data_IF_613811425004
#
_entry.id   IF_613811425004
#
_cell.length_a   1.000
_cell.length_b   1.000
_cell.length_c   1.000
_cell.angle_alpha   90.00
_cell.angle_beta   90.00
_cell.angle_gamma   90.00
#
_symmetry.space_group_name_H-M   'P 1'
#
loop_
_entity.id
_entity.type
_entity.pdbx_description
1 polymer ?
2 water ?
#
# COMPACT_ATOMS: atom_id res chain seq x y z
N UNK A 4 -14.81 -22.57 1.98
CA UNK A 4 -15.47 -21.90 3.14
C UNK A 4 -15.34 -20.36 3.05
N UNK A 5 -14.09 -19.83 2.93
CA UNK A 5 -13.94 -18.39 2.62
C UNK A 5 -14.17 -18.06 1.14
N UNK A 6 -14.69 -16.86 0.88
CA UNK A 6 -15.08 -16.41 -0.47
C UNK A 6 -14.25 -15.21 -1.00
N UNK A 7 -13.46 -14.60 -0.12
CA UNK A 7 -12.50 -13.56 -0.51
C UNK A 7 -11.44 -13.48 0.57
N UNK A 8 -10.47 -12.57 0.41
CA UNK A 8 -9.47 -12.38 1.46
C UNK A 8 -9.03 -10.92 1.53
N UNK A 9 -8.58 -10.52 2.70
CA UNK A 9 -8.01 -9.20 2.88
C UNK A 9 -6.58 -9.39 3.34
N UNK A 10 -5.66 -8.84 2.57
CA UNK A 10 -4.23 -8.96 2.85
C UNK A 10 -3.75 -7.69 3.58
N UNK A 11 -3.08 -7.84 4.72
CA UNK A 11 -2.52 -6.69 5.44
C UNK A 11 -1.01 -6.68 5.23
N UNK A 12 -0.50 -5.60 4.66
CA UNK A 12 0.92 -5.46 4.37
C UNK A 12 1.75 -5.38 5.66
N UNK A 13 2.98 -5.86 5.60
CA UNK A 13 3.88 -5.89 6.75
C UNK A 13 4.24 -4.48 7.18
N UNK A 14 4.67 -4.39 8.43
CA UNK A 14 5.18 -3.15 8.96
C UNK A 14 5.88 -3.46 10.26
N UNK A 15 6.20 -2.40 10.98
CA UNK A 15 6.64 -2.48 12.38
C UNK A 15 5.77 -3.44 13.20
N UNK A 16 4.46 -3.41 12.94
CA UNK A 16 3.46 -4.20 13.66
C UNK A 16 3.52 -5.73 13.47
N UNK A 17 4.32 -6.20 12.52
CA UNK A 17 4.46 -7.62 12.25
C UNK A 17 4.47 -7.95 10.77
N UNK A 18 4.58 -9.25 10.44
CA UNK A 18 4.64 -9.71 9.06
C UNK A 18 3.30 -9.55 8.36
N UNK A 19 3.31 -9.68 7.04
CA UNK A 19 2.10 -9.74 6.24
C UNK A 19 1.15 -10.79 6.82
N UNK A 20 -0.15 -10.50 6.75
CA UNK A 20 -1.17 -11.42 7.23
C UNK A 20 -2.38 -11.39 6.30
N UNK A 21 -2.98 -12.56 6.07
CA UNK A 21 -4.23 -12.68 5.31
C UNK A 21 -5.42 -13.00 6.23
N UNK A 22 -6.54 -12.32 5.99
CA UNK A 22 -7.79 -12.60 6.70
C UNK A 22 -8.85 -13.13 5.76
N UNK A 23 -9.45 -14.29 6.09
CA UNK A 23 -10.52 -14.80 5.23
C UNK A 23 -11.78 -13.93 5.34
N UNK A 24 -12.49 -13.78 4.23
CA UNK A 24 -13.78 -13.10 4.22
C UNK A 24 -14.85 -14.12 3.89
N UNK A 25 -15.98 -14.04 4.58
CA UNK A 25 -17.05 -15.03 4.38
C UNK A 25 -18.30 -14.39 3.85
N UNK A 26 -19.21 -15.23 3.37
CA UNK A 26 -20.53 -14.77 3.00
C UNK A 26 -21.15 -14.09 4.21
N UNK A 27 -21.83 -12.97 3.98
CA UNK A 27 -22.44 -12.22 5.08
C UNK A 27 -21.65 -10.97 5.44
N UNK A 28 -21.80 -10.51 6.68
CA UNK A 28 -21.16 -9.29 7.13
C UNK A 28 -19.86 -9.62 7.87
N UNK A 29 -18.77 -9.12 7.32
CA UNK A 29 -17.44 -9.27 7.89
C UNK A 29 -17.07 -7.94 8.54
N UNK A 30 -17.11 -7.91 9.87
CA UNK A 30 -16.80 -6.69 10.60
C UNK A 30 -15.28 -6.56 10.75
N UNK A 31 -14.78 -5.38 10.38
CA UNK A 31 -13.39 -5.03 10.57
C UNK A 31 -13.32 -4.11 11.80
N UNK A 32 -12.55 -4.49 12.81
CA UNK A 32 -12.39 -3.60 13.96
C UNK A 32 -11.28 -4.03 14.90
N UNK A 33 -11.11 -3.25 15.97
CA UNK A 33 -10.02 -3.42 16.95
C UNK A 33 -10.20 -4.61 17.88
N UNK A 34 -11.45 -4.88 18.27
CA UNK A 34 -11.74 -5.95 19.24
C UNK A 34 -11.60 -7.35 18.64
N UNK A 35 -11.17 -8.34 19.46
CA UNK A 35 -10.96 -9.71 18.97
C UNK A 35 -12.24 -10.39 18.49
N UNK A 36 -13.40 -9.83 18.82
CA UNK A 36 -14.70 -10.37 18.37
C UNK A 36 -15.12 -9.96 16.95
N UNK A 37 -14.27 -9.19 16.27
CA UNK A 37 -14.53 -8.80 14.88
C UNK A 37 -14.14 -9.94 13.96
N UNK A 38 -14.88 -10.10 12.86
CA UNK A 38 -14.52 -11.06 11.81
C UNK A 38 -13.08 -10.83 11.33
N UNK A 39 -12.72 -9.56 11.17
CA UNK A 39 -11.38 -9.15 10.77
C UNK A 39 -10.85 -8.31 11.92
N UNK A 40 -10.15 -8.96 12.85
CA UNK A 40 -9.65 -8.30 14.06
C UNK A 40 -8.28 -7.67 13.79
N UNK A 41 -8.24 -6.35 13.82
CA UNK A 41 -7.01 -5.61 13.57
C UNK A 41 -6.68 -4.81 14.82
N UNK A 42 -5.81 -5.36 15.68
CA UNK A 42 -5.60 -4.77 17.00
C UNK A 42 -4.58 -3.62 16.99
N UNK A 43 -4.99 -2.50 16.39
CA UNK A 43 -4.17 -1.29 16.29
C UNK A 43 -4.90 -0.15 17.01
N UNK A 44 -4.16 0.67 17.77
CA UNK A 44 -4.75 1.79 18.51
C UNK A 44 -5.58 2.73 17.64
N UNK A 45 -5.13 2.94 16.40
CA UNK A 45 -5.78 3.84 15.45
C UNK A 45 -7.08 3.30 14.81
N UNK A 46 -7.34 2.01 14.97
CA UNK A 46 -8.57 1.39 14.42
C UNK A 46 -9.69 1.34 15.47
N UNK A 47 -10.89 1.77 15.09
CA UNK A 47 -12.05 1.74 15.99
C UNK A 47 -12.49 0.33 16.36
N UNK A 48 -13.16 0.19 17.51
CA UNK A 48 -13.73 -1.08 17.96
C UNK A 48 -14.58 -1.76 16.89
N UNK A 49 -15.46 -0.98 16.26
CA UNK A 49 -16.22 -1.41 15.08
C UNK A 49 -15.87 -0.37 14.00
N UNK A 50 -14.99 -0.74 13.07
CA UNK A 50 -14.38 0.24 12.18
C UNK A 50 -15.06 0.32 10.82
N UNK A 51 -15.23 -0.84 10.19
CA UNK A 51 -15.84 -0.96 8.86
C UNK A 51 -16.52 -2.32 8.72
N UNK A 52 -17.25 -2.49 7.62
CA UNK A 52 -17.96 -3.75 7.36
C UNK A 52 -17.83 -4.08 5.88
N UNK A 53 -17.50 -5.34 5.58
CA UNK A 53 -17.46 -5.83 4.19
C UNK A 53 -18.55 -6.88 4.04
N UNK A 54 -19.62 -6.52 3.36
CA UNK A 54 -20.72 -7.45 3.11
C UNK A 54 -20.56 -8.18 1.79
N UNK A 55 -20.63 -9.51 1.85
CA UNK A 55 -20.48 -10.36 0.68
C UNK A 55 -21.78 -11.17 0.51
N UNK A 56 -22.54 -10.86 -0.54
CA UNK A 56 -23.84 -11.51 -0.80
C UNK A 56 -23.69 -12.84 -1.54
N UNK A 57 -22.89 -12.84 -2.60
CA UNK A 57 -22.64 -14.04 -3.38
C UNK A 57 -21.18 -14.12 -3.78
N UNK A 58 -20.71 -15.35 -4.03
CA UNK A 58 -19.35 -15.62 -4.51
C UNK A 58 -19.02 -14.79 -5.74
N UNK A 59 -20.01 -14.58 -6.60
CA UNK A 59 -19.81 -13.95 -7.91
C UNK A 59 -20.18 -12.46 -7.98
N UNK A 60 -20.61 -11.89 -6.85
CA UNK A 60 -20.97 -10.47 -6.78
C UNK A 60 -19.94 -9.69 -5.96
N UNK A 61 -19.60 -8.51 -6.46
CA UNK A 61 -18.61 -7.63 -5.83
C UNK A 61 -19.05 -7.18 -4.43
N UNK A 62 -18.18 -7.38 -3.42
CA UNK A 62 -18.48 -7.01 -2.04
C UNK A 62 -18.77 -5.52 -1.89
N UNK A 63 -19.51 -5.16 -0.84
CA UNK A 63 -19.76 -3.76 -0.50
C UNK A 63 -19.03 -3.43 0.80
N UNK A 64 -18.18 -2.41 0.72
CA UNK A 64 -17.46 -1.91 1.87
C UNK A 64 -18.14 -0.64 2.38
N UNK A 65 -18.37 -0.61 3.69
CA UNK A 65 -19.00 0.50 4.38
C UNK A 65 -18.22 0.87 5.64
N UNK A 66 -17.91 2.15 5.79
CA UNK A 66 -17.31 2.67 7.02
C UNK A 66 -18.39 2.81 8.09
N UNK A 67 -18.05 2.50 9.33
CA UNK A 67 -19.06 2.44 10.39
C UNK A 67 -19.03 3.67 11.31
N UNK A 68 -18.61 4.80 10.76
CA UNK A 68 -18.46 6.03 11.53
C UNK A 68 -17.27 5.94 12.45
N UNK A 69 -16.17 5.41 11.91
CA UNK A 69 -14.90 5.36 12.62
C UNK A 69 -14.31 6.76 12.76
N UNK A 70 -13.36 6.89 13.68
CA UNK A 70 -12.67 8.15 13.96
C UNK A 70 -11.67 8.53 12.87
N UNK A 71 -10.77 7.59 12.53
CA UNK A 71 -9.68 7.87 11.60
C UNK A 71 -10.01 7.57 10.13
N UNK A 72 -11.23 7.09 9.91
CA UNK A 72 -11.76 6.91 8.56
C UNK A 72 -11.27 5.69 7.82
N UNK A 73 -11.81 5.54 6.61
CA UNK A 73 -11.48 4.47 5.68
C UNK A 73 -11.40 5.09 4.29
N UNK A 74 -10.33 4.78 3.56
CA UNK A 74 -10.12 5.31 2.21
C UNK A 74 -9.86 4.24 1.19
N UNK A 75 -10.31 4.51 -0.04
CA UNK A 75 -9.96 3.73 -1.21
C UNK A 75 -8.90 4.50 -2.00
N UNK A 76 -7.88 3.78 -2.49
CA UNK A 76 -6.83 4.39 -3.29
C UNK A 76 -7.06 4.20 -4.78
N UNK A 80 -10.48 8.20 -2.94
CA UNK A 80 -11.87 8.22 -2.49
C UNK A 80 -11.98 7.96 -0.99
N UNK A 81 -12.41 8.98 -0.25
CA UNK A 81 -12.63 8.85 1.19
C UNK A 81 -14.05 8.34 1.43
N UNK A 82 -14.17 7.29 2.23
CA UNK A 82 -15.46 6.66 2.52
C UNK A 82 -16.18 7.27 3.71
N UNK A 83 -17.41 7.73 3.47
CA UNK A 83 -18.23 8.37 4.50
C UNK A 83 -19.23 7.39 5.12
N UNK A 84 -19.57 7.59 6.41
CA UNK A 84 -20.65 6.79 7.02
C UNK A 84 -22.00 7.09 6.37
N UNK A 86 -21.94 5.78 2.80
CA UNK A 86 -21.52 5.35 1.47
C UNK A 86 -21.30 3.83 1.42
N UNK A 87 -21.87 3.20 0.40
CA UNK A 87 -21.68 1.78 0.15
C UNK A 87 -20.84 1.63 -1.11
N UNK A 88 -19.56 1.30 -0.92
CA UNK A 88 -18.60 1.20 -2.03
C UNK A 88 -18.42 -0.24 -2.46
N UNK A 89 -18.54 -0.48 -3.77
CA UNK A 89 -18.40 -1.83 -4.32
C UNK A 89 -16.94 -2.15 -4.64
N UNK A 90 -16.39 -3.15 -3.95
CA UNK A 90 -14.97 -3.50 -4.10
C UNK A 90 -14.63 -4.19 -5.42
N UNK A 91 -13.55 -3.71 -6.04
CA UNK A 91 -12.98 -4.35 -7.21
C UNK A 91 -11.84 -5.25 -6.76
N UNK A 92 -11.57 -6.32 -7.51
CA UNK A 92 -10.45 -7.22 -7.20
C UNK A 92 -9.14 -6.43 -7.18
N UNK A 93 -8.34 -6.66 -6.14
CA UNK A 93 -7.02 -6.00 -5.95
C UNK A 93 -7.09 -4.55 -5.46
N UNK A 94 -8.28 -4.12 -5.04
CA UNK A 94 -8.53 -2.81 -4.48
C UNK A 94 -7.68 -2.57 -3.24
N UNK A 95 -6.93 -1.47 -3.22
CA UNK A 95 -6.21 -1.05 -2.01
C UNK A 95 -7.09 -0.22 -1.09
N UNK A 96 -7.08 -0.57 0.20
CA UNK A 96 -7.92 0.06 1.21
C UNK A 96 -7.02 0.53 2.34
N UNK A 97 -7.27 1.74 2.83
CA UNK A 97 -6.66 2.20 4.08
C UNK A 97 -7.71 2.24 5.17
N UNK A 98 -7.49 1.45 6.22
CA UNK A 98 -8.24 1.58 7.44
C UNK A 98 -7.36 2.38 8.37
N UNK A 99 -7.79 3.61 8.68
CA UNK A 99 -6.94 4.58 9.38
C UNK A 99 -5.63 4.75 8.61
N UNK A 100 -4.52 4.31 9.19
CA UNK A 100 -3.21 4.39 8.56
C UNK A 100 -2.70 3.02 8.10
N UNK A 101 -3.56 2.01 8.18
CA UNK A 101 -3.16 0.63 7.93
C UNK A 101 -3.57 0.21 6.53
N UNK A 102 -2.59 -0.04 5.66
CA UNK A 102 -2.88 -0.46 4.28
C UNK A 102 -3.22 -1.93 4.11
N UNK A 103 -4.25 -2.20 3.31
CA UNK A 103 -4.63 -3.57 3.03
C UNK A 103 -5.22 -3.71 1.63
N UNK A 104 -5.29 -4.94 1.15
CA UNK A 104 -5.73 -5.22 -0.21
C UNK A 104 -6.78 -6.32 -0.24
N UNK A 105 -7.84 -6.08 -1.00
CA UNK A 105 -8.91 -7.07 -1.13
C UNK A 105 -8.59 -7.96 -2.32
N UNK A 106 -8.76 -9.26 -2.15
CA UNK A 106 -8.55 -10.21 -3.23
C UNK A 106 -9.74 -11.14 -3.35
N UNK A 107 -10.17 -11.38 -4.59
CA UNK A 107 -11.08 -12.49 -4.91
C UNK A 107 -10.30 -13.80 -4.82
N UNK A 108 -11.02 -14.92 -4.80
CA UNK A 108 -10.37 -16.23 -4.82
C UNK A 108 -10.74 -16.99 -6.10
N UNK B 4 25.91 -6.23 0.38
CA UNK B 4 26.43 -4.88 0.01
C UNK B 4 25.34 -3.78 -0.18
N UNK B 5 24.09 -4.16 -0.51
CA UNK B 5 23.08 -3.09 -0.53
C UNK B 5 22.70 -2.62 0.86
N UNK B 6 22.24 -1.37 0.98
CA UNK B 6 21.76 -0.85 2.26
C UNK B 6 20.23 -0.83 2.40
N UNK B 7 19.52 -1.12 1.32
CA UNK B 7 18.07 -1.21 1.35
C UNK B 7 17.58 -2.10 0.24
N UNK B 8 16.28 -2.38 0.25
CA UNK B 8 15.66 -3.20 -0.79
C UNK B 8 14.35 -2.50 -1.14
N UNK B 9 14.03 -2.41 -2.42
CA UNK B 9 12.69 -1.99 -2.80
C UNK B 9 11.96 -3.20 -3.39
N UNK B 10 10.87 -3.59 -2.75
CA UNK B 10 10.05 -4.71 -3.22
C UNK B 10 8.89 -4.18 -4.08
N UNK B 11 8.73 -4.68 -5.31
CA UNK B 11 7.58 -4.30 -6.12
C UNK B 11 6.62 -5.47 -6.13
N UNK B 12 5.40 -5.23 -5.68
CA UNK B 12 4.42 -6.31 -5.58
C UNK B 12 3.92 -6.71 -6.97
N UNK B 13 3.43 -7.95 -7.06
CA UNK B 13 2.86 -8.45 -8.32
C UNK B 13 1.65 -7.61 -8.69
N UNK B 14 1.42 -7.46 -10.00
CA UNK B 14 0.30 -6.68 -10.49
C UNK B 14 0.08 -6.91 -11.97
N UNK B 15 -0.49 -5.91 -12.64
CA UNK B 15 -0.77 -6.00 -14.08
C UNK B 15 0.51 -6.04 -14.91
N UNK B 16 1.56 -5.39 -14.40
CA UNK B 16 2.86 -5.32 -15.05
C UNK B 16 3.58 -6.67 -15.08
N UNK B 17 3.26 -7.52 -14.11
CA UNK B 17 3.93 -8.82 -13.95
C UNK B 17 4.12 -9.29 -12.50
N UNK B 18 5.05 -10.24 -12.29
CA UNK B 18 5.26 -10.82 -10.96
C UNK B 18 6.03 -9.87 -10.04
N UNK B 19 6.11 -10.23 -8.77
CA UNK B 19 6.90 -9.44 -7.80
C UNK B 19 8.38 -9.45 -8.14
N UNK B 20 9.08 -8.40 -7.70
CA UNK B 20 10.52 -8.28 -7.90
C UNK B 20 11.11 -7.46 -6.76
N UNK B 21 12.38 -7.72 -6.46
CA UNK B 21 13.12 -6.91 -5.50
C UNK B 21 14.27 -6.20 -6.20
N UNK B 22 14.57 -5.00 -5.73
CA UNK B 22 15.67 -4.21 -6.27
C UNK B 22 16.53 -3.78 -5.11
N UNK B 23 17.84 -4.08 -5.17
CA UNK B 23 18.76 -3.58 -4.16
C UNK B 23 18.86 -2.05 -4.24
N UNK B 24 19.04 -1.41 -3.09
CA UNK B 24 19.30 0.04 -3.01
C UNK B 24 20.67 0.30 -2.40
N UNK B 25 21.38 1.27 -2.94
CA UNK B 25 22.74 1.56 -2.50
C UNK B 25 22.86 2.98 -1.97
N UNK B 26 23.98 3.27 -1.31
CA UNK B 26 24.25 4.65 -0.91
C UNK B 26 24.32 5.49 -2.17
N UNK B 27 23.71 6.67 -2.11
CA UNK B 27 23.70 7.60 -3.23
C UNK B 27 22.31 7.68 -3.83
N UNK B 28 22.25 8.09 -5.09
CA UNK B 28 20.98 8.33 -5.77
C UNK B 28 20.50 7.09 -6.53
N UNK B 29 19.37 6.55 -6.10
CA UNK B 29 18.75 5.40 -6.72
C UNK B 29 17.57 5.91 -7.55
N UNK B 30 17.77 5.99 -8.86
CA UNK B 30 16.76 6.49 -9.77
C UNK B 30 15.74 5.40 -10.13
N UNK B 31 14.46 5.74 -10.00
CA UNK B 31 13.35 4.89 -10.43
C UNK B 31 12.82 5.41 -11.75
N UNK B 32 12.69 4.53 -12.73
CA UNK B 32 12.22 4.96 -14.03
C UNK B 32 12.12 3.84 -15.02
N UNK B 33 11.63 4.18 -16.20
CA UNK B 33 11.35 3.20 -17.23
C UNK B 33 12.60 2.77 -17.98
N UNK B 34 13.64 3.61 -17.93
CA UNK B 34 14.88 3.37 -18.67
C UNK B 34 15.70 2.22 -18.07
N UNK B 35 16.31 1.39 -18.94
CA UNK B 35 17.14 0.25 -18.49
C UNK B 35 18.37 0.64 -17.66
N UNK B 36 18.80 1.90 -17.75
CA UNK B 36 19.95 2.39 -16.99
C UNK B 36 19.61 2.69 -15.52
N UNK B 37 18.32 2.82 -15.21
CA UNK B 37 17.86 3.21 -13.87
C UNK B 37 18.26 2.17 -12.81
N UNK B 38 18.61 2.65 -11.62
CA UNK B 38 18.85 1.78 -10.47
C UNK B 38 17.67 0.84 -10.24
N UNK B 39 16.45 1.40 -10.29
CA UNK B 39 15.21 0.63 -10.24
C UNK B 39 14.51 0.81 -11.59
N UNK B 40 14.78 -0.13 -12.49
CA UNK B 40 14.21 -0.12 -13.84
C UNK B 40 12.81 -0.73 -13.86
N UNK B 41 11.81 0.09 -14.17
CA UNK B 41 10.44 -0.38 -14.27
C UNK B 41 9.91 -0.09 -15.68
N UNK B 42 10.19 -0.99 -16.64
CA UNK B 42 9.86 -0.72 -18.04
C UNK B 42 8.36 -0.88 -18.37
N UNK B 43 7.54 -0.02 -17.77
CA UNK B 43 6.09 -0.09 -17.90
C UNK B 43 5.57 1.28 -18.34
N UNK B 44 4.54 1.30 -19.21
CA UNK B 44 4.20 2.58 -19.88
C UNK B 44 3.74 3.69 -18.93
N UNK B 45 3.17 3.33 -17.79
CA UNK B 45 2.71 4.31 -16.80
C UNK B 45 3.87 5.00 -16.08
N UNK B 46 5.08 4.47 -16.22
CA UNK B 46 6.25 4.97 -15.50
C UNK B 46 7.05 5.87 -16.44
N UNK B 47 7.45 7.04 -15.94
CA UNK B 47 8.24 7.99 -16.72
C UNK B 47 9.70 7.54 -16.86
N UNK B 48 10.41 8.06 -17.87
CA UNK B 48 11.82 7.69 -18.10
C UNK B 48 12.67 7.92 -16.86
N UNK B 49 12.51 9.10 -16.25
CA UNK B 49 12.99 9.35 -14.89
C UNK B 49 11.76 9.70 -14.07
N UNK B 50 11.34 8.76 -13.21
CA UNK B 50 10.08 8.89 -12.48
C UNK B 50 10.28 9.46 -11.08
N UNK B 51 11.24 8.89 -10.35
CA UNK B 51 11.48 9.25 -8.96
C UNK B 51 12.91 8.91 -8.56
N UNK B 52 13.31 9.38 -7.38
CA UNK B 52 14.67 9.17 -6.89
C UNK B 52 14.60 8.84 -5.41
N UNK B 53 15.33 7.80 -5.01
CA UNK B 53 15.45 7.49 -3.61
C UNK B 53 16.91 7.71 -3.25
N UNK B 54 17.15 8.77 -2.48
CA UNK B 54 18.51 9.14 -2.12
C UNK B 54 18.83 8.61 -0.74
N UNK B 55 19.87 7.78 -0.64
CA UNK B 55 20.29 7.23 0.65
C UNK B 55 21.70 7.73 1.00
N UNK B 56 21.79 8.52 2.06
CA UNK B 56 23.07 9.09 2.50
C UNK B 56 23.52 8.37 3.77
N UNK B 57 24.82 8.22 3.95
CA UNK B 57 25.36 7.52 5.12
C UNK B 57 25.03 8.22 6.44
N UNK B 58 24.81 9.53 6.40
CA UNK B 58 24.71 10.35 7.62
C UNK B 58 23.29 10.40 8.20
N UNK B 59 22.32 9.87 7.46
CA UNK B 59 20.95 9.76 7.96
C UNK B 59 20.42 8.38 7.58
N UNK B 60 19.72 7.71 8.50
CA UNK B 60 19.21 6.37 8.25
C UNK B 60 17.99 6.35 7.31
N UNK B 61 17.28 7.47 7.23
CA UNK B 61 16.06 7.53 6.44
C UNK B 61 16.37 7.97 5.01
N UNK B 62 16.05 7.13 4.00
CA UNK B 62 16.14 7.54 2.60
C UNK B 62 15.25 8.75 2.32
N UNK B 63 15.61 9.49 1.29
CA UNK B 63 14.80 10.61 0.86
C UNK B 63 14.21 10.28 -0.50
N UNK B 64 12.88 10.27 -0.54
CA UNK B 64 12.14 10.04 -1.77
C UNK B 64 11.76 11.39 -2.35
N UNK B 65 12.01 11.58 -3.64
CA UNK B 65 11.56 12.77 -4.39
C UNK B 65 10.96 12.31 -5.73
N UNK B 66 9.87 12.96 -6.16
CA UNK B 66 9.35 12.75 -7.51
C UNK B 66 10.15 13.62 -8.48
N UNK B 67 10.40 13.12 -9.69
CA UNK B 67 11.21 13.85 -10.68
C UNK B 67 10.41 14.55 -11.78
N UNK B 68 9.16 14.90 -11.49
CA UNK B 68 8.31 15.54 -12.48
C UNK B 68 7.61 14.55 -13.38
N UNK B 69 7.27 13.38 -12.82
CA UNK B 69 6.60 12.33 -13.57
C UNK B 69 5.17 12.71 -13.92
N UNK B 70 4.69 12.18 -15.04
CA UNK B 70 3.32 12.43 -15.50
C UNK B 70 2.27 11.87 -14.53
N UNK B 71 2.48 10.62 -14.12
CA UNK B 71 1.51 9.89 -13.33
C UNK B 71 1.72 9.95 -11.82
N UNK B 72 2.86 10.50 -11.40
CA UNK B 72 3.03 10.85 -10.00
C UNK B 72 3.59 9.76 -9.11
N UNK B 73 3.96 10.16 -7.90
CA UNK B 73 4.48 9.28 -6.84
C UNK B 73 3.65 9.61 -5.62
N UNK B 74 3.04 8.58 -5.03
CA UNK B 74 2.13 8.79 -3.90
C UNK B 74 2.64 8.10 -2.65
N UNK B 75 2.59 8.83 -1.54
CA UNK B 75 2.89 8.27 -0.24
C UNK B 75 1.59 8.08 0.52
N UNK B 76 1.68 7.43 1.67
CA UNK B 76 0.50 7.04 2.42
C UNK B 76 0.56 7.52 3.87
N UNK B 77 1.50 8.41 4.17
CA UNK B 77 1.72 8.85 5.55
C UNK B 77 1.93 10.36 5.63
N UNK B 78 0.86 11.15 5.39
CA UNK B 78 -0.51 10.78 5.03
C UNK B 78 -0.69 10.61 3.50
N UNK B 79 -1.86 10.12 3.04
CA UNK B 79 -2.04 9.88 1.61
C UNK B 79 -2.02 11.16 0.77
N UNK B 80 -0.98 11.31 -0.04
CA UNK B 80 -0.78 12.50 -0.88
C UNK B 80 0.16 12.20 -2.03
N UNK B 81 -0.08 12.87 -3.16
CA UNK B 81 0.83 12.86 -4.29
C UNK B 81 1.97 13.84 -3.94
N UNK B 82 3.21 13.43 -4.19
CA UNK B 82 4.37 14.26 -3.85
C UNK B 82 4.55 15.42 -4.82
N UNK B 83 4.72 16.63 -4.28
CA UNK B 83 5.11 17.78 -5.09
C UNK B 83 6.52 17.52 -5.62
N UNK B 84 6.77 17.76 -6.92
CA UNK B 84 8.09 17.48 -7.50
C UNK B 84 9.26 18.13 -6.75
N UNK B 85 10.25 17.31 -6.39
CA UNK B 85 11.47 17.79 -5.75
C UNK B 85 11.47 17.86 -4.24
N UNK B 86 10.28 18.01 -3.63
CA UNK B 86 10.18 18.07 -2.16
C UNK B 86 10.55 16.73 -1.54
N UNK B 87 11.41 16.77 -0.52
CA UNK B 87 11.86 15.58 0.20
C UNK B 87 10.70 14.92 0.95
N UNK B 88 10.57 13.60 0.82
CA UNK B 88 9.80 12.83 1.78
C UNK B 88 10.71 11.77 2.40
N UNK B 89 10.85 11.81 3.73
CA UNK B 89 11.70 10.84 4.44
C UNK B 89 10.99 9.51 4.66
N UNK B 90 11.62 8.43 4.18
CA UNK B 90 11.04 7.09 4.27
C UNK B 90 11.36 6.35 5.57
N UNK B 91 10.35 5.71 6.14
CA UNK B 91 10.53 4.81 7.28
C UNK B 91 10.65 3.37 6.81
N UNK B 92 11.34 2.54 7.59
CA UNK B 92 11.43 1.12 7.25
C UNK B 92 10.01 0.57 7.05
N UNK B 93 9.85 -0.18 5.96
CA UNK B 93 8.60 -0.88 5.59
C UNK B 93 7.49 0.06 5.05
N UNK B 94 7.87 1.30 4.75
CA UNK B 94 6.91 2.23 4.18
C UNK B 94 6.50 1.77 2.79
N UNK B 95 5.20 1.93 2.49
CA UNK B 95 4.63 1.59 1.21
C UNK B 95 4.41 2.85 0.39
N UNK B 96 4.72 2.76 -0.90
CA UNK B 96 4.70 3.87 -1.85
C UNK B 96 4.09 3.40 -3.16
N UNK B 97 3.44 4.31 -3.88
CA UNK B 97 2.95 4.03 -5.23
C UNK B 97 3.67 4.85 -6.27
N UNK B 98 4.24 4.18 -7.27
CA UNK B 98 4.73 4.85 -8.47
C UNK B 98 3.71 4.61 -9.58
N UNK B 99 3.02 5.68 -9.99
CA UNK B 99 1.80 5.54 -10.81
C UNK B 99 0.86 4.59 -10.05
N UNK B 100 0.46 3.48 -10.68
CA UNK B 100 -0.36 2.48 -9.97
C UNK B 100 0.43 1.27 -9.43
N UNK B 101 1.75 1.35 -9.44
CA UNK B 101 2.59 0.22 -8.98
C UNK B 101 2.90 0.36 -7.50
N UNK B 102 2.51 -0.63 -6.70
CA UNK B 102 2.76 -0.57 -5.26
C UNK B 102 4.14 -1.15 -4.92
N UNK B 103 4.86 -0.44 -4.06
CA UNK B 103 6.21 -0.83 -3.67
C UNK B 103 6.37 -0.76 -2.15
N UNK B 104 7.37 -1.44 -1.59
CA UNK B 104 7.66 -1.32 -0.16
C UNK B 104 9.16 -1.19 0.03
N UNK B 105 9.59 -0.23 0.84
CA UNK B 105 10.99 -0.03 1.16
C UNK B 105 11.38 -0.83 2.41
N UNK B 106 12.52 -1.52 2.33
CA UNK B 106 13.06 -2.25 3.48
C UNK B 106 14.48 -1.80 3.77
N UNK B 107 14.75 -1.45 5.03
CA UNK B 107 16.12 -1.19 5.45
C UNK B 107 16.82 -2.51 5.76
N UNK B 108 18.06 -2.65 5.30
CA UNK B 108 18.77 -3.91 5.47
C UNK B 108 19.78 -3.80 6.61
N UNK B 109 20.09 -4.93 7.24
CA UNK B 109 21.19 -5.02 8.21
C UNK B 109 22.50 -5.38 7.51
#
# INVERSE_FOLDING_TARGET
>A
SNVEPVGRLHIFSGAHGPEKDFPLHLGKNVVGRMPDCSVALPFPSISKQHAEIEILAWDKAPILRDCGSLNGTQILRPPKVLSPGVSHRLRDQELILFADLLCQYHRLDVSLP
>B
SNVEPVGRLHIFSGAHGPEKDFPLHLGKNVVGRMPDCSVALPFPSISKQHAEIEILAWDKAPILRDCGSLNGTQILRPPKVLSPGVSHRLRDQELILFADLLCQYHRLDVSLP
#
